data_IF_672432550357
#
_entry.id   IF_672432550357
#
_cell.length_a   1.000
_cell.length_b   1.000
_cell.length_c   1.000
_cell.angle_alpha   90.00
_cell.angle_beta   90.00
_cell.angle_gamma   90.00
#
_symmetry.space_group_name_H-M   'P 1'
#
loop_
_entity.id
_entity.type
_entity.pdbx_description
1 polymer ?
#
# COMPACT_ATOMS: atom_id res chain seq x y z
N UNK A 1 -12.19 4.10 0.64
CA UNK A 1 -12.84 5.30 1.89
C UNK A 1 -13.80 6.54 1.39
N UNK A 2 -12.99 7.51 0.62
CA UNK A 2 -13.84 8.43 0.23
C UNK A 2 -15.11 7.87 -0.84
N UNK A 3 -14.97 7.47 -1.56
CA UNK A 3 -16.05 6.77 -2.89
C UNK A 3 -17.00 5.97 -2.25
N UNK A 4 -16.85 5.40 -0.62
CA UNK A 4 -17.53 4.57 -0.23
C UNK A 4 -18.15 5.61 0.60
N UNK A 5 -17.74 6.64 1.15
CA UNK A 5 -18.51 7.99 1.70
C UNK A 5 -19.22 9.05 0.75
N UNK A 6 -19.52 8.87 -0.15
CA UNK A 6 -19.74 9.30 -1.39
C UNK A 6 -18.91 11.05 -1.62
N UNK A 7 -17.92 10.95 -0.38
CA UNK A 7 -16.87 12.39 -0.70
C UNK A 7 -16.18 12.59 -2.05
N UNK A 8 -16.30 12.09 -2.79
CA UNK A 8 -15.83 11.87 -4.12
C UNK A 8 -16.62 12.72 -5.36
N UNK A 9 -15.52 13.26 -6.59
CA UNK A 9 -16.66 14.11 -7.54
C UNK A 9 -17.20 12.54 -8.07
N UNK A 10 -18.89 13.65 -9.03
CA UNK A 10 -20.09 12.49 -9.13
C UNK A 10 -19.00 11.57 -10.21
N UNK A 11 -18.25 11.51 -10.89
CA UNK A 11 -18.13 10.48 -11.82
C UNK A 11 -17.40 9.48 -11.59
N UNK A 12 -16.67 9.93 -10.20
CA UNK A 12 -16.09 8.10 -9.22
C UNK A 12 -16.76 7.88 -7.97
N UNK A 13 -17.89 8.00 -8.27
CA UNK A 13 -18.96 7.98 -7.31
C UNK A 13 -19.57 6.52 -7.83
N UNK A 14 -19.70 5.97 -9.32
CA UNK A 14 -20.01 4.71 -9.79
C UNK A 14 -18.79 3.68 -9.69
N UNK A 15 -17.36 4.06 -9.35
CA UNK A 15 -16.13 3.14 -9.44
C UNK A 15 -16.02 2.33 -8.51
N UNK A 16 -15.90 0.99 -8.62
CA UNK A 16 -15.39 0.17 -7.73
C UNK A 16 -14.16 0.11 -7.85
N UNK A 17 -13.70 -0.07 -6.36
CA UNK A 17 -12.24 -0.34 -6.17
C UNK A 17 -11.51 -2.06 -5.56
N UNK A 18 -10.56 -2.63 -6.13
CA UNK A 18 -10.41 -3.96 -6.09
C UNK A 18 -9.05 -3.87 -5.89
N UNK A 19 -8.92 -4.51 -5.03
CA UNK A 19 -6.73 -4.72 -4.96
C UNK A 19 -6.62 -6.12 -5.07
N UNK A 20 -5.86 -5.78 -6.13
CA UNK A 20 -5.49 -7.25 -6.51
C UNK A 20 -3.91 -7.24 -5.51
N UNK A 21 -4.24 -8.81 -5.05
CA UNK A 21 -2.92 -9.61 -4.57
C UNK A 21 -2.60 -10.37 -5.23
N UNK A 22 -1.58 -9.76 -5.54
CA UNK A 22 -0.39 -10.50 -6.57
C UNK A 22 0.21 -11.95 -5.92
N UNK A 23 0.61 -11.81 -4.51
CA UNK A 23 0.53 -12.81 -3.63
C UNK A 23 -0.27 -14.35 -4.04
N UNK A 24 -1.26 -13.63 -3.72
CA UNK A 24 -2.27 -14.86 -3.96
C UNK A 24 -1.90 -15.36 -5.27
N UNK A 25 -2.06 -14.75 -6.01
CA UNK A 25 -1.82 -14.55 -8.09
C UNK A 25 -0.54 -15.93 -8.35
N UNK A 26 0.38 -15.68 -7.64
CA UNK A 26 1.74 -16.18 -7.27
C UNK A 26 1.81 -17.64 -6.84
N UNK A 27 1.13 -17.82 -5.90
CA UNK A 27 0.53 -19.22 -4.90
C UNK A 27 -0.39 -20.21 -5.56
N UNK A 28 0.55 -21.24 -5.93
CA UNK A 28 0.11 -22.41 -6.83
C UNK A 28 0.29 -22.11 -8.17
N UNK A 29 1.15 -21.28 -9.40
CA UNK A 29 1.75 -21.19 -9.97
C UNK A 29 3.19 -21.60 -10.03
N UNK A 30 3.29 -22.80 -10.72
CA UNK A 30 4.38 -23.39 -11.12
C UNK A 30 5.09 -23.11 -12.04
N UNK A 31 4.45 -22.58 -12.90
CA UNK A 31 5.20 -22.32 -14.26
C UNK A 31 4.67 -21.00 -14.26
N UNK A 32 5.10 -19.33 -15.01
CA UNK A 32 4.80 -18.55 -15.64
C UNK A 32 3.66 -18.34 -16.15
N UNK A 33 3.12 -19.12 -17.16
CA UNK A 33 2.18 -19.21 -18.17
C UNK A 33 0.67 -19.49 -16.91
N UNK A 34 0.88 -19.97 -15.54
CA UNK A 34 -0.18 -20.01 -15.24
C UNK A 34 -0.60 -18.86 -14.34
N UNK A 35 0.49 -18.23 -14.47
CA UNK A 35 0.63 -16.54 -13.53
C UNK A 35 -0.19 -15.69 -14.54
N UNK A 36 -0.04 -15.76 -15.86
CA UNK A 36 -0.66 -15.01 -16.61
C UNK A 36 -1.94 -15.30 -16.98
N UNK A 37 -2.34 -16.44 -17.17
CA UNK A 37 -3.92 -16.97 -17.57
C UNK A 37 -4.16 -16.70 -16.44
N UNK A 38 -4.20 -17.05 -15.09
CA UNK A 38 -5.25 -16.33 -14.18
C UNK A 38 -5.45 -14.74 -13.99
N UNK A 39 -4.32 -14.21 -14.44
CA UNK A 39 -4.10 -12.82 -14.10
C UNK A 39 -5.06 -12.40 -15.28
N UNK A 40 -5.25 -13.16 -16.72
CA UNK A 40 -6.12 -12.53 -17.91
C UNK A 40 -7.61 -12.86 -17.15
N UNK A 41 -8.02 -13.74 -16.40
CA UNK A 41 -9.33 -14.49 -16.39
C UNK A 41 -9.87 -13.02 -15.20
N UNK A 42 -8.77 -12.78 -14.09
CA UNK A 42 -8.84 -11.83 -13.16
C UNK A 42 -9.40 -10.50 -14.11
N UNK A 43 -8.49 -9.97 -14.86
CA UNK A 43 -9.03 -8.93 -15.94
C UNK A 43 -10.09 -9.30 -16.58
N UNK A 44 -10.66 -10.35 -17.07
CA UNK A 44 -11.88 -10.16 -18.00
C UNK A 44 -12.96 -10.51 -16.78
N UNK A 45 -13.09 -10.82 -15.52
CA UNK A 45 -13.71 -10.54 -14.79
C UNK A 45 -14.25 -9.36 -14.40
N UNK A 46 -12.99 -8.40 -14.13
CA UNK A 46 -13.40 -7.06 -14.18
C UNK A 46 -14.39 -6.43 -15.07
N UNK A 47 -13.59 -6.50 -16.14
CA UNK A 47 -14.61 -5.71 -17.10
C UNK A 47 -15.70 -6.36 -17.41
N UNK A 48 -16.60 -6.84 -16.68
CA UNK A 48 -18.15 -6.99 -16.78
C UNK A 48 -18.78 -6.59 -15.42
N UNK A 49 -17.65 -5.72 -14.38
CA UNK A 49 -18.30 -4.95 -13.12
C UNK A 49 -18.76 -3.65 -13.22
N UNK A 50 -18.17 -3.19 -15.01
CA UNK A 50 -18.90 -1.84 -14.74
C UNK A 50 -17.25 -0.92 -14.78
N UNK A 51 -17.42 0.13 -13.84
CA UNK A 51 -16.41 0.85 -13.71
C UNK A 51 -15.61 0.83 -12.54
N UNK A 52 -14.28 0.51 -13.01
CA UNK A 52 -13.51 -0.38 -11.79
C UNK A 52 -12.38 0.47 -12.18
N UNK A 53 -11.76 0.67 -10.65
CA UNK A 53 -9.95 1.02 -10.20
C UNK A 53 -9.83 -0.75 -9.83
N UNK A 54 -8.42 -0.80 -10.14
CA UNK A 54 -7.80 -1.76 -9.90
C UNK A 54 -6.43 -1.39 -9.49
N UNK A 55 -6.35 -1.61 -8.41
CA UNK A 55 -5.30 -1.42 -7.24
C UNK A 55 -4.21 -2.24 -7.28
N UNK A 56 -3.32 -2.21 -7.31
CA UNK A 56 -1.79 -3.08 -7.29
C UNK A 56 -0.89 -2.89 -6.88
N UNK A 57 -0.45 -3.52 -5.21
CA UNK A 57 0.45 -2.97 -4.76
C UNK A 57 1.78 -4.21 -5.04
N UNK A 58 3.10 -3.50 -4.94
CA UNK A 58 4.19 -3.79 -5.26
C UNK A 58 4.28 -4.07 -6.24
N UNK A 59 3.56 -3.90 -7.63
CA UNK A 59 3.50 -3.92 -8.82
C UNK A 59 4.81 -4.73 -9.40
N UNK A 60 6.24 -4.35 -8.37
CA UNK A 60 7.59 -4.80 -9.00
C UNK A 60 7.19 -6.37 -9.20
N UNK A 61 6.24 -7.19 -8.43
CA UNK A 61 6.44 -8.26 -7.99
C UNK A 61 6.07 -9.01 -9.19
N UNK A 62 5.37 -7.93 -9.96
CA UNK A 62 4.74 -8.54 -11.24
C UNK A 62 5.75 -8.73 -12.57
N UNK A 63 6.88 -7.81 -12.43
CA UNK A 63 8.25 -7.72 -13.29
C UNK A 63 9.16 -8.74 -12.95
N UNK A 64 8.92 -9.31 -11.65
CA UNK A 64 9.77 -10.19 -11.04
C UNK A 64 9.84 -11.94 -11.14
N UNK A 65 8.29 -12.19 -11.47
CA UNK A 65 7.42 -13.19 -11.84
C UNK A 65 7.62 -13.89 -12.67
N UNK A 66 9.00 -14.06 -12.94
CA UNK A 66 9.00 -15.13 -14.20
C UNK A 66 10.56 -14.98 -14.99
N UNK A 67 11.47 -14.00 -14.04
CA UNK A 67 13.15 -13.64 -14.62
C UNK A 67 13.80 -15.04 -14.70
N UNK A 68 13.86 -15.96 -14.57
CA UNK A 68 14.94 -17.01 -15.50
C UNK A 68 15.51 -15.92 -16.12
N UNK A 69 16.58 -15.07 -15.60
CA UNK A 69 17.54 -14.46 -16.27
C UNK A 69 17.59 -13.74 -17.85
N UNK A 70 16.41 -13.50 -18.35
CA UNK A 70 16.24 -12.98 -19.61
C UNK A 70 15.94 -11.54 -19.73
N UNK A 71 16.56 -10.70 -20.50
CA UNK A 71 16.49 -9.16 -20.91
C UNK A 71 14.93 -8.32 -21.40
N UNK A 72 13.59 -9.30 -20.88
CA UNK A 72 12.48 -9.10 -21.58
C UNK A 72 11.55 -8.55 -20.45
N UNK A 73 11.81 -7.53 -20.14
CA UNK A 73 11.13 -6.61 -18.63
C UNK A 73 10.03 -6.38 -19.39
N UNK A 74 9.16 -6.47 -20.60
CA UNK A 74 8.10 -5.83 -21.01
C UNK A 74 6.81 -6.92 -20.47
N UNK A 75 6.86 -7.77 -19.60
CA UNK A 75 5.76 -8.55 -19.15
C UNK A 75 4.37 -7.67 -18.37
N UNK A 76 4.99 -6.96 -17.60
CA UNK A 76 3.59 -6.28 -17.06
C UNK A 76 2.88 -5.28 -17.94
N UNK A 77 3.75 -4.20 -18.72
CA UNK A 77 3.13 -4.00 -19.92
C UNK A 77 2.06 -4.84 -20.72
N UNK A 78 3.00 -6.04 -21.15
CA UNK A 78 1.45 -6.78 -22.32
C UNK A 78 0.70 -7.20 -21.42
N UNK A 79 0.58 -7.48 -19.91
CA UNK A 79 -0.92 -8.19 -18.97
C UNK A 79 -1.07 -7.24 -19.04
N UNK A 80 -1.34 -5.78 -18.98
CA UNK A 80 -2.07 -4.58 -18.81
C UNK A 80 -2.39 -4.17 -19.64
N UNK A 81 -1.43 -4.38 -21.08
CA UNK A 81 -2.26 -3.47 -22.10
C UNK A 81 -3.97 -3.82 -22.64
N UNK A 82 -4.10 -4.93 -22.50
CA UNK A 82 -5.95 -5.25 -22.66
C UNK A 82 -6.62 -4.69 -21.13
N UNK A 83 -6.07 -4.80 -20.13
CA UNK A 83 -7.05 -3.53 -19.55
C UNK A 83 -7.12 -2.47 -19.91
N UNK A 84 -5.76 -1.44 -20.00
CA UNK A 84 -5.88 -0.54 -20.04
C UNK A 84 -6.32 0.44 -21.82
N UNK A 85 -6.36 -0.30 -22.89
CA UNK A 85 -6.72 -0.43 -23.85
C UNK A 85 -8.39 -0.14 -24.08
N UNK A 86 -8.61 -0.64 -23.14
CA UNK A 86 -10.50 -0.92 -23.39
C UNK A 86 -11.03 0.50 -22.14
N UNK A 87 -10.17 1.03 -22.01
CA UNK A 87 -10.61 1.98 -20.81
C UNK A 87 -11.81 2.07 -19.73
N UNK A 88 -12.35 0.42 -19.78
CA UNK A 88 -13.12 0.54 -18.59
C UNK A 88 -12.64 0.12 -17.00
N UNK A 89 -11.18 -0.46 -17.29
CA UNK A 89 -11.05 -0.47 -16.13
C UNK A 89 -9.43 0.70 -16.13
N UNK A 90 -9.42 1.54 -15.19
CA UNK A 90 -8.63 2.30 -14.46
C UNK A 90 -7.23 1.54 -13.86
N UNK A 91 -6.35 1.89 -13.53
CA UNK A 91 -4.87 1.11 -12.35
C UNK A 91 -4.42 1.88 -11.77
N UNK A 92 -3.93 1.58 -10.58
CA UNK A 92 -3.58 2.28 -9.64
C UNK A 92 -2.21 0.97 -9.22
N UNK A 93 -1.17 1.43 -9.64
CA UNK A 93 0.20 0.40 -9.27
C UNK A 93 0.65 1.48 -7.97
N UNK A 94 1.35 1.01 -6.81
CA UNK A 94 2.60 0.80 -6.13
C UNK A 94 3.64 0.74 -6.80
N UNK A 95 4.72 0.93 -6.14
CA UNK A 95 5.59 0.44 -5.69
C UNK A 95 7.06 1.34 -5.16
N UNK A 96 8.13 1.07 -4.63
CA UNK A 96 8.70 1.94 -4.34
C UNK A 96 9.90 2.76 -5.49
N UNK A 97 10.68 3.20 -4.76
CA UNK A 97 11.42 4.16 -5.61
C UNK A 97 12.69 3.50 -6.46
N UNK A 98 13.43 2.61 -5.62
CA UNK A 98 14.32 2.26 -6.46
C UNK A 98 13.62 0.59 -7.18
N UNK A 99 12.92 0.06 -6.94
CA UNK A 99 11.91 -1.10 -7.87
C UNK A 99 11.45 -0.31 -9.02
N UNK A 100 11.16 1.11 -8.87
CA UNK A 100 10.16 1.84 -10.21
C UNK A 100 11.69 2.46 -11.04
N UNK A 101 12.55 2.20 -10.56
CA UNK A 101 14.10 2.59 -11.47
C UNK A 101 14.51 1.47 -12.18
N UNK A 102 14.87 0.32 -11.20
CA UNK A 102 14.86 -1.33 -11.43
C UNK A 102 14.14 -1.82 -12.72
N UNK A 103 12.39 -1.87 -12.64
CA UNK A 103 11.67 -2.41 -13.12
C UNK A 103 10.95 -1.64 -14.19
N UNK A 104 10.90 -0.49 -13.96
CA UNK A 104 9.40 0.38 -14.74
C UNK A 104 10.25 1.35 -15.39
N UNK A 105 11.18 2.13 -14.79
CA UNK A 105 11.79 3.35 -15.51
C UNK A 105 12.32 3.39 -17.21
N UNK A 106 12.82 2.07 -17.29
CA UNK A 106 12.88 1.78 -18.88
C UNK A 106 12.14 1.31 -19.41
N UNK A 107 11.03 1.20 -19.07
CA UNK A 107 9.91 0.35 -19.91
C UNK A 107 8.88 1.40 -20.40
N UNK A 108 9.37 1.68 -21.40
CA UNK A 108 8.64 3.15 -22.34
C UNK A 108 7.37 3.06 -22.92
N UNK A 109 7.19 1.74 -22.91
CA UNK A 109 5.74 1.31 -23.56
C UNK A 109 4.47 1.61 -22.14
N UNK A 110 5.16 1.26 -20.88
CA UNK A 110 4.83 1.15 -19.90
C UNK A 110 4.47 2.83 -19.48
N UNK A 111 5.94 3.54 -19.31
CA UNK A 111 5.71 5.13 -19.13
C UNK A 111 4.90 5.91 -19.55
N UNK A 112 4.59 5.40 -21.33
CA UNK A 112 3.03 6.13 -21.58
C UNK A 112 1.76 6.01 -21.42
N UNK A 113 1.51 4.83 -20.91
CA UNK A 113 0.37 4.65 -20.40
C UNK A 113 -0.01 4.63 -18.76
N UNK A 114 0.96 5.19 -18.23
CA UNK A 114 0.93 5.67 -16.29
C UNK A 114 1.42 6.72 -16.31
N UNK A 115 0.76 7.61 -15.26
CA UNK A 115 1.03 8.67 -15.09
C UNK A 115 1.74 8.80 -13.78
N UNK A 116 2.80 8.87 -13.26
CA UNK A 116 3.37 9.54 -12.13
C UNK A 116 3.45 9.88 -11.36
N UNK A 117 2.70 9.77 -9.69
CA UNK A 117 2.18 10.17 -8.69
C UNK A 117 3.58 10.53 -7.88
N UNK A 118 3.93 10.90 -7.44
CA UNK A 118 5.09 10.87 -6.52
C UNK A 118 4.53 11.21 -4.93
N UNK A 119 4.68 9.97 -3.84
CA UNK A 119 4.20 10.01 -2.79
C UNK A 119 5.71 10.03 -1.91
N UNK A 120 5.68 11.85 -1.14
CA UNK A 120 6.93 12.14 -0.61
C UNK A 120 6.58 12.03 1.19
N UNK A 121 7.90 11.84 1.67
CA UNK A 121 7.63 11.69 3.36
C UNK A 121 6.97 12.96 4.10
N UNK A 122 6.01 12.89 4.91
CA UNK A 122 5.29 13.98 5.35
C UNK A 122 5.86 14.70 5.82
N UNK A 123 6.11 15.91 6.33
CA UNK A 123 6.73 17.06 7.47
C UNK A 123 6.02 16.22 8.59
N UNK A 124 6.86 16.75 9.73
CA UNK A 124 6.53 16.53 11.40
C UNK A 124 5.10 17.27 11.58
N UNK A 125 4.47 18.23 10.95
CA UNK A 125 3.37 18.80 11.01
C UNK A 125 2.58 18.21 10.55
N UNK A 126 2.61 17.25 9.13
CA UNK A 126 1.45 16.49 8.60
C UNK A 126 1.31 15.07 8.92
N UNK A 127 2.27 14.96 9.88
CA UNK A 127 2.90 13.85 10.36
C UNK A 127 1.54 13.94 11.90
N UNK A 128 1.76 14.82 12.31
CA UNK A 128 1.00 15.39 13.85
C UNK A 128 -0.44 15.51 13.21
N UNK A 129 -0.64 15.58 12.42
CA UNK A 129 -1.84 15.71 12.03
C UNK A 129 -2.68 14.03 11.53
N UNK A 130 -1.88 13.72 10.62
CA UNK A 130 -2.32 12.05 10.23
C UNK A 130 -2.23 11.16 11.63
N UNK A 131 -1.12 11.17 12.48
CA UNK A 131 -1.66 10.42 13.91
C UNK A 131 -2.69 10.94 14.82
N UNK A 132 -2.84 12.47 15.10
CA UNK A 132 -4.20 12.60 15.32
C UNK A 132 -5.92 12.00 14.84
N UNK A 133 -5.90 12.22 13.59
CA UNK A 133 -6.60 11.40 12.36
C UNK A 133 -6.55 9.71 13.00
N UNK A 134 -5.85 8.94 13.47
CA UNK A 134 -5.42 7.44 13.22
C UNK A 134 -5.37 7.49 15.12
N UNK A 135 -5.59 8.07 15.88
CA UNK A 135 -5.01 7.78 17.13
C UNK A 135 -6.09 7.15 18.01
N UNK A 136 -7.73 7.49 17.84
CA UNK A 136 -8.39 7.09 18.44
C UNK A 136 -8.79 5.33 17.84
N UNK A 137 -8.33 4.68 16.60
CA UNK A 137 -7.99 3.63 16.56
C UNK A 137 -7.07 2.67 17.57
N UNK A 138 -6.30 3.22 17.86
CA UNK A 138 -5.08 2.86 18.43
C UNK A 138 -5.09 2.81 19.79
N UNK A 139 -6.01 3.90 20.34
CA UNK A 139 -6.67 4.01 21.33
C UNK A 139 -7.48 3.02 22.06
N UNK A 140 -8.43 2.56 20.67
CA UNK A 140 -9.56 1.50 21.15
C UNK A 140 -8.78 -0.01 21.34
N UNK A 141 -8.31 -0.14 20.12
CA UNK A 141 -7.19 -1.06 20.00
C UNK A 141 -6.41 -1.45 21.57
N UNK A 142 -5.44 -1.21 22.03
CA UNK A 142 -5.10 -0.57 22.98
C UNK A 142 -5.68 -0.61 24.31
N UNK A 143 -6.79 -0.32 24.34
CA UNK A 143 -7.69 0.08 25.58
C UNK A 143 -6.74 0.95 26.57
N UNK A 144 -5.74 2.05 25.69
CA UNK A 144 -5.16 3.37 26.61
C UNK A 144 -5.08 4.54 26.02
N UNK A 145 -4.85 6.03 26.69
CA UNK A 145 -5.11 7.34 26.17
C UNK A 145 -3.92 7.51 26.01
N UNK A 146 -3.64 8.11 24.44
CA UNK A 146 -2.26 8.56 23.96
C UNK A 146 -2.64 10.18 23.76
N UNK A 147 -1.23 10.46 24.63
CA UNK A 147 -1.48 12.26 24.75
C UNK A 147 -0.91 12.67 23.53
N UNK A 148 -1.43 14.33 23.61
CA UNK A 148 -0.83 15.44 22.50
C UNK A 148 0.59 15.16 22.51
N UNK A 149 1.48 15.11 23.91
CA UNK A 149 2.90 14.69 23.91
C UNK A 149 3.29 13.86 23.78
N UNK A 150 2.90 12.27 23.95
CA UNK A 150 3.28 10.94 23.06
C UNK A 150 3.46 11.10 21.87
N UNK A 151 2.81 11.65 21.46
CA UNK A 151 2.45 12.08 19.25
C UNK A 151 3.59 12.29 19.16
N UNK A 152 3.33 13.82 19.29
CA UNK A 152 4.92 15.09 19.90
C UNK A 152 6.36 14.52 19.88
N UNK A 153 6.32 13.06 20.87
CA UNK A 153 7.43 12.64 21.44
C UNK A 153 8.26 11.75 20.16
N UNK A 154 6.85 10.60 19.89
CA UNK A 154 7.30 9.82 19.01
C UNK A 154 7.44 10.56 17.94
N UNK A 155 6.75 11.75 17.35
CA UNK A 155 7.14 12.24 15.79
C UNK A 155 9.11 12.64 15.86
N UNK A 156 9.23 13.48 17.31
CA UNK A 156 10.41 13.67 17.41
C UNK A 156 12.03 12.92 17.75
N UNK A 157 11.32 11.50 18.07
CA UNK A 157 12.20 10.56 18.92
C UNK A 157 12.37 9.58 17.10
N UNK A 158 11.12 9.50 16.47
CA UNK A 158 11.23 8.54 15.45
C UNK A 158 12.63 9.42 14.67
N UNK A 159 12.30 10.35 14.03
CA UNK A 159 13.15 11.45 13.23
C UNK A 159 14.46 11.70 13.86
N UNK A 160 14.88 11.68 15.23
CA UNK A 160 16.18 11.10 15.84
C UNK A 160 16.83 10.43 15.71
N UNK A 161 16.05 9.01 15.60
CA UNK A 161 16.76 8.19 16.00
C UNK A 161 16.60 6.39 15.28
N UNK A 162 15.56 7.16 14.01
CA UNK A 162 15.28 5.92 12.93
C UNK A 162 15.62 6.80 11.24
N UNK A 163 16.51 6.63 11.54
CA UNK A 163 17.10 7.16 10.04
C UNK A 163 16.59 6.44 8.91
N UNK A 164 17.06 5.19 8.51
CA UNK A 164 16.17 4.26 7.99
C UNK A 164 14.97 4.17 8.03
N UNK A 165 14.00 4.28 8.12
CA UNK A 165 12.27 4.35 8.45
C UNK A 165 12.12 6.23 7.76
N UNK A 166 10.88 5.80 7.37
CA UNK A 166 10.29 7.29 6.95
C UNK A 166 9.00 7.56 7.51
N UNK A 167 8.43 8.81 7.75
CA UNK A 167 7.65 9.12 8.33
C UNK A 167 6.55 9.18 7.12
N UNK A 168 4.82 8.75 7.68
CA UNK A 168 4.42 8.51 8.97
C UNK A 168 4.70 7.22 9.75
N UNK A 169 5.10 6.01 9.41
CA UNK A 169 5.14 4.82 9.76
C UNK A 169 5.81 4.78 11.06
N UNK A 170 7.27 5.25 11.04
CA UNK A 170 8.13 5.29 12.12
C UNK A 170 7.73 5.72 13.38
N UNK A 171 6.94 6.85 13.30
CA UNK A 171 6.39 7.43 14.65
C UNK A 171 5.24 6.76 14.85
N UNK A 172 4.48 6.22 14.09
CA UNK A 172 2.92 5.24 14.48
C UNK A 172 3.76 3.63 14.88
N UNK A 173 4.48 3.13 14.43
CA UNK A 173 5.42 1.75 14.92
C UNK A 173 5.62 2.30 16.70
N UNK A 174 6.30 3.68 17.12
CA UNK A 174 7.10 4.00 18.49
C UNK A 174 5.60 3.90 19.17
N UNK A 175 4.34 4.69 18.65
CA UNK A 175 3.00 4.44 19.50
C UNK A 175 2.54 3.14 19.70
N UNK A 176 2.54 2.71 18.47
CA UNK A 176 2.08 1.48 18.49
C UNK A 176 2.74 0.54 20.06
N UNK A 177 4.35 0.22 19.77
CA UNK A 177 4.93 -0.64 20.59
C UNK A 177 5.01 0.27 22.10
N UNK A 178 4.57 1.58 22.23
CA UNK A 178 4.59 2.40 24.16
C UNK A 178 3.38 1.46 24.37
N UNK A 179 2.07 2.13 23.55
CA UNK A 179 0.91 1.39 24.44
C UNK A 179 1.39 -0.48 24.69
N UNK A 180 1.68 -1.42 23.74
CA UNK A 180 2.01 -2.20 23.82
C UNK A 180 2.62 -2.60 24.94
N UNK A 181 4.34 -1.74 25.22
CA UNK A 181 4.51 -1.91 26.79
C UNK A 181 3.82 -2.09 28.10
N UNK A 182 3.10 -0.17 27.48
CA UNK A 182 2.42 0.15 28.67
C UNK A 182 1.28 -0.93 29.25
N UNK A 183 0.75 -1.45 28.36
CA UNK A 183 -0.09 -2.77 29.14
C UNK A 183 0.25 -3.52 29.59
N UNK A 184 1.54 -4.34 28.93
CA UNK A 184 2.67 -4.89 29.54
C UNK A 184 2.85 -4.59 31.00
N UNK A 185 3.26 -3.99 31.44
CA UNK A 185 3.66 -3.41 32.67
C UNK A 185 2.55 -3.01 33.82
N UNK A 186 1.12 -2.92 33.52
CA UNK A 186 0.37 -3.01 33.98
C UNK A 186 0.03 -4.32 34.67
N UNK A 187 -0.47 -5.23 33.64
CA UNK A 187 -0.62 -7.12 33.80
C UNK A 187 0.26 -7.38 34.92
N UNK A 188 1.77 -6.77 34.65
CA UNK A 188 2.67 -7.34 35.80
C UNK A 188 2.69 -6.54 37.37
N UNK A 189 2.16 -5.40 37.65
CA UNK A 189 1.88 -4.97 38.53
C UNK A 189 0.67 -5.28 39.49
N UNK A 190 -0.45 -5.71 39.09
CA UNK A 190 -1.35 -6.54 39.17
C UNK A 190 -1.30 -8.45 39.39
N UNK A 191 -0.01 -8.97 39.22
CA UNK A 191 0.81 -10.17 39.66
C UNK A 191 1.72 -10.25 40.54
N UNK A 192 1.61 -8.85 41.44
CA UNK A 192 2.99 -8.68 42.56
C UNK A 192 2.54 -8.11 43.46
N UNK A 193 0.55 -7.98 43.66
CA UNK A 193 0.13 -8.21 44.79
C UNK A 193 -0.96 -9.27 45.05
N UNK A 194 0.05 -10.09 45.92
CA UNK A 194 -0.73 -11.24 46.42
C UNK A 194 0.49 -12.30 46.99
#
# INVERSE_FOLDING_TARGET
>A
WNIVNDSVPEFLKEYNVYNLDIGSLLAGSKYRGDFEERFKLVLAGLRGKGKTIMFIDEAHMISGAGSGGGPNSNDLANMLKPALSKGNIKVVASTTWEEYRKYFEKDRALMRRFQRVTVDEPSQEITMDILNGIKKYYEEFHNTVISEDAIDSAIKLSVKYQSDKKLPDKAIDLIDLACSRFNLKEKDTDRNVG
#
